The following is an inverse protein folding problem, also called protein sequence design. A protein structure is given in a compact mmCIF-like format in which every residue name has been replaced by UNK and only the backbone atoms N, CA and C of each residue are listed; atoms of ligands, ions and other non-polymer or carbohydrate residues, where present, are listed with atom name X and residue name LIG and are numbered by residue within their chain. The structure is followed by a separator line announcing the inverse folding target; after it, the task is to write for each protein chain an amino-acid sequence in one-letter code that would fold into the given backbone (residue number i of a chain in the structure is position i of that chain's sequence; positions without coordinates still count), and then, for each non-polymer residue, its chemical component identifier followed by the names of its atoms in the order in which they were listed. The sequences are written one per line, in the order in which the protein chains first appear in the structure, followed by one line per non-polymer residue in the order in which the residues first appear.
data_IF_743030558095
#
_entry.id   IF_743030558095
#
_cell.length_a   1.000
_cell.length_b   1.000
_cell.length_c   1.000
_cell.angle_alpha   90.00
_cell.angle_beta   90.00
_cell.angle_gamma   90.00
#
_symmetry.space_group_name_H-M   'P 1'
#
loop_
_entity.id
_entity.type
_entity.pdbx_description
1 polymer ?
#
# COMPACT_ATOMS: atom_id res chain seq x y z
N UNK A 1 -4.06 45.71 -54.49
CA UNK A 1 -5.15 45.54 -54.48
C UNK A 1 -5.43 44.96 -53.55
N UNK A 2 -6.45 45.02 -52.36
CA UNK A 2 -6.25 44.26 -51.52
C UNK A 2 -7.97 43.51 -51.92
N UNK A 3 -7.57 42.09 -51.26
CA UNK A 3 -9.34 41.59 -50.84
C UNK A 3 -9.17 40.05 -49.88
N UNK A 4 -9.70 40.35 -48.70
CA UNK A 4 -10.11 39.06 -47.77
C UNK A 4 -11.04 38.55 -47.90
N UNK A 5 -10.90 37.17 -47.59
CA UNK A 5 -12.01 36.59 -46.94
C UNK A 5 -11.64 35.18 -46.69
N UNK A 6 -11.13 34.56 -45.77
CA UNK A 6 -11.71 34.01 -44.52
C UNK A 6 -12.33 32.74 -44.93
N UNK A 7 -12.25 31.20 -44.58
CA UNK A 7 -11.90 30.81 -43.62
C UNK A 7 -12.00 29.22 -43.36
N UNK A 8 -11.03 29.14 -42.45
CA UNK A 8 -11.25 27.20 -41.89
C UNK A 8 -11.53 25.77 -42.63
N UNK A 9 -11.27 24.99 -42.42
CA UNK A 9 -11.10 23.82 -41.11
C UNK A 9 -10.13 22.74 -41.72
N UNK A 10 -9.49 22.50 -40.86
CA UNK A 10 -8.36 20.83 -40.89
C UNK A 10 -9.15 19.62 -41.64
N UNK A 11 -8.33 18.98 -42.00
CA UNK A 11 -7.99 17.52 -41.36
C UNK A 11 -6.76 16.53 -42.52
N UNK A 12 -6.68 15.53 -41.23
CA UNK A 12 -5.16 15.22 -41.23
C UNK A 12 -5.22 14.36 -42.13
N UNK A 13 -3.42 13.71 -42.02
CA UNK A 13 -2.97 12.81 -42.83
C UNK A 13 -3.59 11.32 -42.71
N UNK A 14 -3.23 10.78 -43.55
CA UNK A 14 -3.53 9.35 -44.08
C UNK A 14 -2.09 8.40 -44.42
N UNK A 15 -1.57 8.12 -43.05
CA UNK A 15 0.11 7.30 -42.81
C UNK A 15 -0.56 5.94 -43.33
N UNK A 16 0.27 5.63 -44.09
CA UNK A 16 -0.11 3.99 -44.73
C UNK A 16 1.40 3.68 -44.08
N UNK A 17 1.46 2.47 -43.24
CA UNK A 17 2.51 1.76 -42.57
C UNK A 17 2.44 0.11 -42.91
N UNK A 18 3.44 0.10 -44.34
CA UNK A 18 3.55 -1.25 -44.34
C UNK A 18 4.64 -1.75 -43.44
N UNK A 19 4.96 -2.83 -43.05
CA UNK A 19 5.92 -3.07 -42.18
C UNK A 19 6.08 -4.72 -42.81
N UNK A 20 7.66 -4.62 -43.63
CA UNK A 20 8.21 -6.20 -43.74
C UNK A 20 9.21 -6.68 -42.25
N UNK A 21 9.06 -7.90 -42.48
CA UNK A 21 9.59 -8.45 -41.16
C UNK A 21 10.91 -9.22 -41.98
N UNK A 22 12.13 -8.55 -41.44
CA UNK A 22 13.40 -9.63 -41.39
C UNK A 22 13.75 -10.06 -40.09
N UNK A 23 14.78 -11.43 -40.06
CA UNK A 23 15.07 -12.13 -39.21
C UNK A 23 15.88 -12.07 -38.37
N UNK A 24 16.13 -12.05 -37.43
CA UNK A 24 17.81 -12.79 -36.45
C UNK A 24 18.03 -11.50 -35.81
N UNK A 25 18.59 -11.99 -34.30
CA UNK A 25 18.85 -12.85 -33.11
C UNK A 25 18.59 -12.83 -31.83
N UNK A 26 18.03 -13.62 -30.80
CA UNK A 26 18.56 -14.09 -29.79
C UNK A 26 18.83 -12.66 -28.68
N UNK A 27 18.12 -12.96 -27.74
CA UNK A 27 17.88 -12.83 -25.95
C UNK A 27 17.01 -13.31 -25.20
N UNK A 28 17.06 -14.18 -24.75
CA UNK A 28 15.54 -14.64 -23.84
C UNK A 28 15.72 -14.34 -22.25
N UNK A 29 14.56 -13.72 -22.48
CA UNK A 29 14.00 -13.25 -21.23
C UNK A 29 12.43 -13.69 -20.92
N UNK A 30 11.84 -14.45 -19.68
CA UNK A 30 10.72 -14.93 -19.91
C UNK A 30 9.15 -13.91 -19.17
N UNK A 31 8.44 -14.58 -19.74
CA UNK A 31 7.34 -13.81 -19.16
C UNK A 31 6.79 -12.69 -18.99
N UNK A 32 6.14 -12.32 -20.44
CA UNK A 32 4.39 -11.85 -20.71
C UNK A 32 4.30 -10.65 -19.90
N UNK A 33 4.95 -9.07 -20.17
CA UNK A 33 3.84 -8.27 -20.04
C UNK A 33 2.52 -8.09 -21.01
N UNK A 34 1.68 -8.90 -21.07
CA UNK A 34 0.43 -9.01 -21.67
C UNK A 34 0.11 -7.20 -22.14
N UNK A 35 0.42 -6.80 -22.85
CA UNK A 35 0.25 -5.30 -23.26
C UNK A 35 -1.39 -5.11 -23.50
N UNK A 36 -1.88 -4.42 -22.95
CA UNK A 36 -2.99 -3.54 -22.82
C UNK A 36 -3.82 -3.92 -24.10
N UNK A 37 -4.93 -5.11 -24.60
CA UNK A 37 -5.35 -5.06 -25.55
C UNK A 37 -6.29 -4.05 -25.75
N UNK A 38 -6.31 -3.41 -26.94
CA UNK A 38 -7.33 -2.43 -27.28
C UNK A 38 -8.45 -2.65 -27.04
N UNK A 39 -9.59 -2.10 -26.58
CA UNK A 39 -10.81 -1.91 -26.23
C UNK A 39 -11.44 -1.98 -27.33
N UNK A 40 -12.31 -3.33 -27.54
CA UNK A 40 -12.68 -3.54 -28.18
C UNK A 40 -14.25 -4.23 -27.60
N UNK A 41 -14.92 -3.07 -27.85
CA UNK A 41 -16.45 -4.46 -27.52
C UNK A 41 -16.57 -5.09 -27.87
N UNK A 42 -17.04 -6.19 -27.57
CA UNK A 42 -17.39 -7.79 -28.02
C UNK A 42 -18.83 -7.28 -28.04
N UNK A 43 -19.28 -6.83 -29.14
CA UNK A 43 -20.74 -6.22 -29.51
C UNK A 43 -21.47 -7.87 -30.28
N UNK A 44 -22.44 -8.46 -29.00
CA UNK A 44 -22.67 -9.40 -29.87
C UNK A 44 -24.10 -8.87 -31.26
N UNK A 45 -24.08 -9.65 -32.05
CA UNK A 45 -24.74 -9.45 -32.98
C UNK A 45 -26.17 -10.10 -33.01
N UNK A 46 -27.71 -9.14 -33.14
CA UNK A 46 -28.72 -9.48 -32.69
C UNK A 46 -29.52 -9.65 -34.46
N UNK A 47 -30.53 -10.99 -34.36
CA UNK A 47 -30.87 -11.12 -35.57
C UNK A 47 -32.56 -10.07 -35.20
N UNK A 48 -32.73 -9.26 -36.51
CA UNK A 48 -33.91 -8.70 -36.29
C UNK A 48 -34.90 -8.60 -37.08
N UNK A 49 -35.94 -8.89 -37.32
CA UNK A 49 -37.52 -9.34 -38.61
C UNK A 49 -36.86 -7.72 -38.84
N UNK A 50 -36.99 -7.93 -40.40
CA UNK A 50 -37.12 -6.87 -41.24
C UNK A 50 -38.52 -6.88 -42.26
N UNK A 51 -39.07 -5.32 -42.41
CA UNK A 51 -39.86 -5.75 -43.69
C UNK A 51 -39.65 -4.00 -44.81
N UNK A 52 -39.61 -4.45 -45.92
CA UNK A 52 -39.63 -3.29 -46.18
C UNK A 52 -41.11 -2.54 -46.81
N UNK A 53 -41.46 -1.73 -46.26
CA UNK A 53 -42.45 -1.04 -46.29
C UNK A 53 -43.19 0.00 -47.32
N UNK A 54 -44.13 0.34 -47.92
CA UNK A 54 -44.80 1.12 -49.24
C UNK A 54 -44.31 2.40 -48.56
N UNK A 55 -43.93 3.38 -49.29
CA UNK A 55 -43.16 4.76 -48.50
C UNK A 55 -44.73 5.95 -48.38
N UNK A 56 -45.72 5.66 -48.96
CA UNK A 56 -46.85 6.53 -49.07
C UNK A 56 -48.10 5.87 -48.45
N UNK A 57 -47.90 4.44 -48.95
CA UNK A 57 -49.23 4.18 -48.25
C UNK A 57 -48.71 3.75 -46.86
N UNK A 58 -49.17 3.69 -45.52
CA UNK A 58 -48.98 3.19 -44.67
C UNK A 58 -49.17 1.77 -44.12
N UNK A 59 -48.30 1.11 -43.86
CA UNK A 59 -48.42 -0.67 -43.27
C UNK A 59 -49.03 -1.36 -44.87
N UNK A 60 -48.77 -0.33 -45.36
CA UNK A 60 -48.65 -1.83 -46.89
C UNK A 60 -47.54 -2.60 -47.18
N UNK A 61 -46.99 -3.39 -47.39
CA UNK A 61 -45.63 -4.03 -48.18
C UNK A 61 -45.17 -3.37 -49.10
N UNK A 62 -44.20 -2.99 -49.56
CA UNK A 62 -43.34 -3.12 -50.61
C UNK A 62 -43.50 -3.88 -51.41
N UNK A 63 -43.87 -4.15 -52.94
CA UNK A 63 -43.18 -4.98 -53.76
C UNK A 63 -41.58 -6.12 -53.87
N UNK A 64 -40.96 -4.89 -53.29
CA UNK A 64 -39.38 -4.87 -53.17
C UNK A 64 -39.69 -5.92 -51.37
N UNK A 65 -40.30 -6.26 -50.88
CA UNK A 65 -40.47 -6.72 -49.55
C UNK A 65 -40.15 -8.17 -49.96
N UNK A 66 -40.03 -9.07 -50.78
CA UNK A 66 -40.09 -10.52 -50.87
C UNK A 66 -38.50 -10.89 -50.98
N UNK A 67 -37.88 -9.51 -51.72
CA UNK A 67 -36.22 -9.76 -51.85
C UNK A 67 -35.93 -9.57 -50.06
N UNK A 68 -36.23 -9.49 -49.13
CA UNK A 68 -35.96 -9.82 -47.57
C UNK A 68 -35.70 -11.27 -47.34
N UNK A 69 -34.29 -11.09 -47.09
CA UNK A 69 -33.50 -12.15 -46.26
C UNK A 69 -33.54 -12.69 -44.94
N UNK A 70 -32.47 -11.40 -44.75
CA UNK A 70 -32.66 -11.32 -42.85
C UNK A 70 -31.86 -9.99 -42.65
N UNK A 71 -31.87 -9.82 -41.79
CA UNK A 71 -31.20 -8.30 -40.83
C UNK A 71 -30.77 -8.48 -39.76
N UNK A 72 -29.73 -7.69 -39.38
CA UNK A 72 -29.16 -7.69 -38.27
C UNK A 72 -28.55 -6.50 -37.89
N UNK A 73 -28.69 -6.23 -36.44
CA UNK A 73 -27.76 -5.15 -35.84
C UNK A 73 -26.97 -5.03 -35.23
N UNK A 74 -25.79 -4.35 -34.93
CA UNK A 74 -23.97 -4.71 -34.31
C UNK A 74 -24.25 -3.26 -34.12
N UNK A 75 -24.17 -2.94 -32.15
CA UNK A 75 -23.47 -1.90 -31.70
C UNK A 75 -21.81 -1.88 -31.87
N UNK A 76 -21.18 -0.68 -33.10
CA UNK A 76 -20.10 -1.08 -33.59
C UNK A 76 -19.44 0.29 -32.57
N UNK A 77 -18.41 0.71 -31.82
CA UNK A 77 -17.99 2.10 -30.95
C UNK A 77 -19.78 2.57 -30.39
N UNK A 78 -19.86 4.11 -30.72
CA UNK A 78 -21.01 4.47 -30.58
C UNK A 78 -22.21 4.48 -31.66
N UNK A 79 -21.72 3.79 -32.47
CA UNK A 79 -22.72 3.73 -33.79
C UNK A 79 -22.86 2.16 -34.02
N UNK A 80 -24.63 1.86 -34.38
CA UNK A 80 -24.95 1.25 -34.88
C UNK A 80 -24.72 0.47 -36.01
N UNK A 81 -24.25 -0.83 -36.52
CA UNK A 81 -24.50 -1.42 -37.89
C UNK A 81 -25.53 -2.31 -37.87
N UNK A 82 -25.54 -1.73 -39.10
CA UNK A 82 -27.41 -2.57 -39.55
C UNK A 82 -26.29 -3.48 -41.36
N UNK A 83 -26.94 -4.40 -40.95
CA UNK A 83 -26.68 -5.49 -41.95
C UNK A 83 -28.10 -6.05 -42.63
N UNK A 84 -28.35 -5.98 -44.00
CA UNK A 84 -29.25 -6.53 -44.36
C UNK A 84 -28.78 -7.04 -45.94
N UNK A 85 -29.31 -8.71 -45.71
CA UNK A 85 -29.41 -9.81 -46.81
C UNK A 85 -30.65 -9.56 -47.67
N UNK A 86 -30.25 -9.63 -48.67
CA UNK A 86 -31.10 -9.54 -50.09
C UNK A 86 -31.06 -10.48 -50.80
N UNK A 87 -32.21 -11.11 -51.89
CA UNK A 87 -32.41 -12.17 -53.02
C UNK A 87 -33.01 -11.37 -54.46
N UNK A 88 -32.80 -12.16 -55.22
CA UNK A 88 -33.33 -11.78 -56.45
C UNK A 88 -34.67 -12.57 -56.10
N UNK A 89 -35.98 -12.03 -56.85
CA UNK A 89 -37.48 -12.32 -56.49
C UNK A 89 -37.71 -12.30 -58.19
N UNK A 90 -38.51 -13.44 -58.81
CA UNK A 90 -39.07 -13.71 -59.74
C UNK A 90 -40.57 -13.30 -60.09
N UNK A 91 -40.88 -12.42 -61.30
CA UNK A 91 -42.02 -11.11 -61.47
C UNK A 91 -42.32 -11.21 -62.46
N UNK A 92 -43.49 -11.68 -63.17
CA UNK A 92 -43.61 -11.96 -64.71
C UNK A 92 -42.83 -12.70 -65.67
N UNK A 93 -42.10 -13.56 -64.40
CA UNK A 93 -41.17 -14.19 -65.66
C UNK A 93 -39.70 -14.08 -65.39
N UNK A 94 -39.43 -12.81 -65.32
CA UNK A 94 -37.99 -12.06 -64.86
C UNK A 94 -37.68 -12.51 -63.40
N UNK A 95 -36.44 -13.09 -63.52
CA UNK A 95 -35.36 -12.87 -62.12
C UNK A 95 -34.71 -11.76 -61.97
N UNK A 96 -35.27 -10.68 -60.87
CA UNK A 96 -34.36 -9.64 -60.72
C UNK A 96 -34.17 -9.44 -59.79
N UNK A 97 -33.39 -8.20 -59.24
CA UNK A 97 -33.61 -8.22 -57.37
C UNK A 97 -32.80 -6.44 -57.51
N UNK A 98 -32.71 -6.10 -56.15
CA UNK A 98 -32.50 -4.63 -55.66
C UNK A 98 -30.76 -4.18 -56.44
N UNK A 99 -30.81 -3.47 -57.21
CA UNK A 99 -29.49 -3.74 -57.20
C UNK A 99 -28.45 -2.31 -57.05
N UNK A 100 -29.03 -1.20 -56.78
CA UNK A 100 -29.19 -0.07 -56.17
C UNK A 100 -29.96 0.18 -54.61
N UNK A 101 -29.20 0.85 -54.10
CA UNK A 101 -29.81 0.71 -52.59
C UNK A 101 -29.26 1.75 -52.10
N UNK A 102 -30.03 2.85 -51.26
CA UNK A 102 -30.07 4.35 -50.81
C UNK A 102 -30.69 4.07 -49.13
N UNK A 103 -30.14 4.61 -48.08
CA UNK A 103 -30.48 5.11 -46.99
C UNK A 103 -30.39 6.63 -47.03
N UNK A 104 -31.61 6.85 -46.29
CA UNK A 104 -31.77 8.52 -45.81
C UNK A 104 -30.83 9.27 -46.97
N UNK A 105 -31.16 8.86 -48.52
CA UNK A 105 -30.28 9.69 -49.58
C UNK A 105 -29.17 9.19 -49.78
N UNK A 106 -28.74 8.83 -49.20
CA UNK A 106 -27.36 8.46 -49.49
C UNK A 106 -26.72 6.95 -50.58
N UNK A 107 -26.31 6.61 -51.25
CA UNK A 107 -25.70 5.21 -51.87
C UNK A 107 -25.08 4.41 -51.27
N UNK A 108 -25.77 3.24 -50.58
CA UNK A 108 -24.98 2.17 -49.94
C UNK A 108 -24.55 1.62 -51.18
N UNK A 109 -23.32 0.45 -50.86
CA UNK A 109 -23.09 -0.29 -51.60
C UNK A 109 -23.35 -1.40 -51.44
N UNK A 110 -23.95 -2.28 -52.73
CA UNK A 110 -24.13 -3.97 -52.54
C UNK A 110 -22.62 -4.46 -52.53
N UNK A 111 -22.66 -5.31 -51.70
CA UNK A 111 -21.63 -6.78 -51.86
C UNK A 111 -22.47 -7.98 -51.91
N UNK A 112 -22.00 -8.42 -53.24
CA UNK A 112 -22.16 -10.13 -53.44
C UNK A 112 -21.89 -11.15 -52.50
N UNK A 113 -22.51 -11.99 -51.91
CA UNK A 113 -22.32 -13.17 -50.94
C UNK A 113 -22.46 -14.44 -51.36
N UNK A 114 -22.05 -15.77 -50.69
CA UNK A 114 -22.72 -16.73 -50.67
C UNK A 114 -23.65 -17.12 -49.57
N UNK A 115 -24.97 -17.79 -49.71
CA UNK A 115 -25.39 -17.50 -48.13
C UNK A 115 -25.87 -19.42 -48.74
N UNK A 116 -26.14 -19.77 -46.49
CA UNK A 116 -26.07 -21.06 -46.56
C UNK A 116 -27.50 -21.85 -47.34
N UNK A 117 -28.48 -21.23 -47.66
CA UNK A 117 -29.74 -21.49 -48.37
C UNK A 117 -29.90 -21.42 -49.88
N UNK A 118 -30.30 -22.56 -50.50
CA UNK A 118 -29.97 -22.67 -52.00
C UNK A 118 -30.94 -22.11 -52.81
N UNK A 119 -32.17 -21.63 -51.79
CA UNK A 119 -33.13 -20.87 -52.15
C UNK A 119 -33.40 -19.37 -52.47
N UNK A 120 -32.24 -18.88 -51.56
CA UNK A 120 -31.64 -17.80 -51.76
C UNK A 120 -30.73 -17.19 -52.90
N UNK A 121 -31.71 -16.90 -54.27
CA UNK A 121 -30.93 -16.50 -55.59
C UNK A 121 -30.30 -15.56 -55.25
N UNK A 122 -28.48 -15.09 -56.10
CA UNK A 122 -28.03 -14.08 -55.99
C UNK A 122 -28.10 -13.16 -54.32
N UNK A 123 -27.25 -13.90 -53.65
CA UNK A 123 -27.44 -12.72 -52.63
C UNK A 123 -26.74 -11.87 -52.40
N UNK A 124 -27.17 -10.32 -51.69
CA UNK A 124 -26.62 -9.30 -51.85
C UNK A 124 -26.64 -8.85 -50.50
N UNK A 125 -25.43 -8.19 -49.83
CA UNK A 125 -25.36 -7.56 -48.52
C UNK A 125 -25.44 -6.20 -48.39
N UNK A 126 -26.25 -5.40 -47.57
CA UNK A 126 -25.98 -3.77 -47.45
C UNK A 126 -26.31 -3.91 -46.05
N UNK A 127 -24.46 -2.96 -45.77
CA UNK A 127 -24.20 -2.39 -44.62
C UNK A 127 -24.00 -0.87 -44.53
N UNK A 128 -24.74 -0.39 -43.32
CA UNK A 128 -24.54 0.78 -42.95
C UNK A 128 -24.38 1.32 -41.80
N UNK A 129 -24.51 2.48 -41.13
CA UNK A 129 -24.10 2.58 -39.55
C UNK A 129 -25.41 3.94 -39.40
N UNK A 130 -26.11 3.41 -38.14
CA UNK A 130 -27.00 4.70 -37.73
C UNK A 130 -25.96 5.32 -36.24
N UNK A 131 -26.67 6.72 -35.68
CA UNK A 131 -25.78 6.83 -34.44
C UNK A 131 -26.61 6.35 -33.43
N UNK A 132 -28.00 5.91 -33.48
CA UNK A 132 -29.24 5.62 -32.74
C UNK A 132 -29.27 4.11 -33.40
N UNK A 133 -30.13 3.21 -32.55
CA UNK A 133 -30.61 2.31 -32.70
C UNK A 133 -32.43 3.05 -33.38
N UNK A 134 -32.74 2.69 -34.33
CA UNK A 134 -33.80 3.20 -35.57
C UNK A 134 -34.55 1.75 -35.56
N UNK A 135 -35.52 1.86 -35.36
CA UNK A 135 -37.01 0.34 -36.23
C UNK A 135 -36.91 1.08 -37.88
N UNK A 136 -36.89 2.32 -38.19
CA UNK A 136 -37.06 2.78 -39.42
C UNK A 136 -36.25 3.70 -40.18
N UNK A 137 -36.39 3.75 -41.47
CA UNK A 137 -35.02 4.03 -42.35
C UNK A 137 -36.03 4.45 -43.54
N UNK A 138 -35.80 6.16 -43.89
CA UNK A 138 -36.27 6.38 -45.14
C UNK A 138 -35.14 5.45 -46.54
N UNK A 139 -35.77 4.61 -47.01
CA UNK A 139 -34.65 4.23 -47.95
C UNK A 139 -35.29 4.01 -49.93
N UNK A 140 -34.03 4.34 -50.76
CA UNK A 140 -34.81 3.92 -52.01
C UNK A 140 -34.20 2.62 -52.64
N UNK A 141 -34.45 1.79 -53.41
CA UNK A 141 -34.44 0.62 -54.27
C UNK A 141 -34.74 1.02 -55.49
N UNK A 142 -33.29 0.15 -56.44
CA UNK A 142 -33.16 0.53 -57.72
C UNK A 142 -33.71 -1.10 -58.12
N UNK A 143 -34.79 -1.35 -58.83
CA UNK A 143 -34.39 -2.99 -59.57
C UNK A 143 -34.54 -2.59 -61.46
N UNK A 144 -33.74 -3.21 -62.14
CA UNK A 144 -33.63 -3.14 -63.30
C UNK A 144 -34.81 -3.75 -64.18
N UNK A 145 -35.34 -4.44 -64.01
CA UNK A 145 -36.53 -5.40 -64.31
C UNK A 145 -37.53 -4.15 -64.65
N UNK A 146 -37.78 -3.86 -63.40
CA UNK A 146 -38.85 -3.06 -63.34
C UNK A 146 -38.79 -1.68 -64.04
N UNK A 147 -37.21 -1.08 -64.68
CA UNK A 147 -36.95 -0.05 -65.16
C UNK A 147 -37.19 -0.61 -66.67
N UNK A 148 -37.05 -2.11 -67.25
CA UNK A 148 -37.49 -2.22 -68.31
C UNK A 148 -38.65 -2.28 -69.05
N UNK A 149 -39.71 -2.45 -67.49
CA UNK A 149 -41.23 -2.78 -68.36
C UNK A 149 -41.93 -1.42 -68.24
N UNK A 150 -41.52 -0.92 -67.46
CA UNK A 150 -41.74 0.74 -67.37
C UNK A 150 -40.63 1.77 -66.71
N UNK A 151 -39.79 2.83 -68.02
CA UNK A 151 -39.02 3.63 -67.62
C UNK A 151 -39.54 4.35 -66.44
N UNK A 152 -38.74 4.71 -65.81
CA UNK A 152 -39.03 5.58 -64.13
C UNK A 152 -39.25 4.89 -63.58
N UNK A 153 -39.79 3.75 -63.60
CA UNK A 153 -40.48 3.06 -62.10
C UNK A 153 -39.34 1.90 -61.60
N UNK A 154 -38.30 1.81 -62.05
CA UNK A 154 -37.09 1.35 -61.64
C UNK A 154 -36.28 1.55 -60.45
N UNK A 155 -36.55 3.19 -59.92
CA UNK A 155 -36.29 3.25 -58.63
C UNK A 155 -37.51 3.72 -57.78
N UNK A 156 -37.59 3.61 -56.28
CA UNK A 156 -38.62 3.62 -55.87
C UNK A 156 -38.49 3.94 -54.22
N UNK A 157 -39.23 4.83 -53.67
CA UNK A 157 -39.26 5.14 -52.25
C UNK A 157 -39.61 4.08 -51.63
N UNK A 158 -39.21 3.39 -50.20
CA UNK A 158 -39.63 2.60 -49.03
C UNK A 158 -39.39 3.34 -48.22
N UNK A 159 -39.81 2.42 -47.05
CA UNK A 159 -39.74 2.85 -45.57
C UNK A 159 -39.01 0.91 -45.10
N UNK A 160 -37.61 1.33 -44.74
CA UNK A 160 -37.11 -0.13 -44.12
C UNK A 160 -37.41 0.05 -42.67
N UNK A 161 -38.03 -1.22 -42.07
CA UNK A 161 -38.44 -1.17 -40.91
C UNK A 161 -38.10 -2.08 -40.38
N UNK A 162 -37.30 -2.59 -38.72
CA UNK A 162 -36.90 -3.45 -38.04
C UNK A 162 -37.84 -3.49 -36.58
N UNK A 163 -37.83 -4.85 -36.46
CA UNK A 163 -38.41 -5.24 -35.14
C UNK A 163 -37.34 -5.70 -33.91
N UNK A 164 -36.85 -3.94 -33.43
CA UNK A 164 -35.88 -4.23 -32.72
C UNK A 164 -36.50 -4.50 -31.37
N UNK A 165 -37.56 -4.83 -30.78
CA UNK A 165 -38.06 -5.44 -29.56
C UNK A 165 -37.17 -6.61 -28.69
N UNK A 166 -36.93 -7.38 -29.92
CA UNK A 166 -36.12 -8.28 -28.84
C UNK A 166 -34.20 -7.86 -29.14
N UNK A 167 -33.95 -6.57 -28.95
CA UNK A 167 -32.97 -6.44 -28.73
C UNK A 167 -33.32 -5.58 -27.24
N UNK A 168 -31.81 -6.04 -26.50
CA UNK A 168 -31.73 -5.71 -25.12
C UNK A 168 -31.34 -4.62 -25.00
N UNK A 169 -31.94 -3.98 -24.10
CA UNK A 169 -30.90 -2.59 -23.83
C UNK A 169 -29.93 -2.31 -23.50
N UNK A 170 -28.93 -3.70 -22.67
CA UNK A 170 -27.51 -3.79 -22.62
C UNK A 170 -26.89 -3.96 -23.92
N UNK A 171 -27.85 -3.21 -25.15
CA UNK A 171 -26.70 -3.32 -26.35
C UNK A 171 -25.86 -1.95 -26.48
N UNK A 172 -26.37 -0.80 -25.72
CA UNK A 172 -26.05 0.45 -25.43
C UNK A 172 -24.82 0.52 -23.99
N UNK A 173 -24.57 -0.95 -23.93
CA UNK A 173 -23.71 -0.63 -22.34
C UNK A 173 -22.25 -1.03 -22.65
N UNK A 174 -21.46 0.06 -22.39
CA UNK A 174 -20.12 0.06 -22.65
C UNK A 174 -19.48 -0.97 -21.58
N UNK A 175 -18.50 -2.24 -22.33
CA UNK A 175 -18.07 -2.66 -21.35
C UNK A 175 -16.25 -2.54 -21.35
N UNK A 176 -15.63 -2.60 -20.39
CA UNK A 176 -14.29 -2.17 -20.16
C UNK A 176 -13.78 -3.00 -19.34
N UNK A 177 -12.30 -3.64 -19.43
CA UNK A 177 -11.59 -4.13 -18.47
C UNK A 177 -10.53 -3.15 -17.39
N UNK A 178 -10.54 -3.57 -16.09
CA UNK A 178 -10.47 -2.98 -14.95
C UNK A 178 -9.54 -3.36 -14.53
N UNK A 179 -8.18 -3.10 -14.21
CA UNK A 179 -6.83 -3.88 -13.41
C UNK A 179 -6.99 -3.61 -12.13
N UNK A 180 -6.97 -3.59 -11.25
CA UNK A 180 -6.50 -3.38 -9.63
C UNK A 180 -5.31 -4.41 -9.01
N UNK A 181 -4.58 -3.83 -8.32
CA UNK A 181 -3.40 -4.51 -7.59
C UNK A 181 -3.81 -4.39 -5.91
N UNK A 182 -3.94 -5.68 -5.17
CA UNK A 182 -4.11 -5.61 -3.96
C UNK A 182 -2.70 -6.53 -3.07
N UNK A 183 -2.26 -5.78 -1.81
CA UNK A 183 -1.33 -6.47 -1.19
C UNK A 183 -1.74 -7.35 -0.42
N UNK A 184 -0.72 -8.27 -0.02
CA UNK A 184 -1.54 -10.06 0.59
C UNK A 184 -0.22 -9.74 1.93
N UNK A 185 -0.73 -9.84 3.03
CA UNK A 185 0.63 -9.61 4.37
C UNK A 185 1.32 -10.56 4.30
N UNK A 186 1.87 -10.21 5.16
CA UNK A 186 3.06 -11.86 5.32
C UNK A 186 3.00 -12.03 6.73
N UNK A 187 3.05 -13.23 7.40
CA UNK A 187 3.33 -13.77 8.73
C UNK A 187 4.46 -13.47 9.35
N UNK A 188 4.79 -13.14 10.48
CA UNK A 188 5.71 -13.25 11.17
C UNK A 188 5.88 -14.31 12.00
N UNK A 189 6.98 -15.20 11.86
CA UNK A 189 7.33 -16.36 13.02
C UNK A 189 8.38 -16.52 13.71
N UNK A 190 8.45 -16.65 15.14
CA UNK A 190 9.72 -16.50 16.07
C UNK A 190 10.36 -18.01 16.08
N UNK A 191 11.61 -18.40 15.62
CA UNK A 191 11.74 -19.65 16.05
C UNK A 191 13.31 -19.59 16.53
N UNK A 192 13.20 -20.35 17.69
CA UNK A 192 14.02 -20.73 18.40
C UNK A 192 15.48 -20.90 18.39
N UNK A 193 16.86 -20.23 18.44
CA UNK A 193 17.90 -21.11 17.74
C UNK A 193 19.07 -21.01 18.68
N UNK A 194 19.74 -22.19 18.89
CA UNK A 194 20.53 -22.34 19.98
C UNK A 194 21.61 -22.18 20.02
N UNK A 195 22.24 -21.38 18.69
CA UNK A 195 23.76 -20.71 18.20
C UNK A 195 23.38 -19.09 18.92
N UNK A 196 22.23 -18.80 18.72
CA UNK A 196 22.26 -17.05 19.31
C UNK A 196 21.88 -17.13 20.33
N UNK A 197 22.58 -15.74 20.86
CA UNK A 197 22.65 -15.89 21.88
C UNK A 197 21.44 -15.49 23.17
N UNK A 198 21.34 -15.90 24.46
CA UNK A 198 19.86 -15.81 24.59
C UNK A 198 19.55 -13.91 25.08
N UNK A 199 17.97 -13.82 24.67
CA UNK A 199 17.64 -12.33 24.49
C UNK A 199 17.90 -11.55 23.70
N UNK A 200 18.83 -12.44 22.20
CA UNK A 200 19.11 -11.97 20.88
C UNK A 200 18.23 -11.84 19.66
N UNK A 201 17.47 -11.35 19.10
CA UNK A 201 16.78 -11.47 17.98
C UNK A 201 17.48 -11.25 16.87
N UNK A 202 17.42 -12.25 15.56
CA UNK A 202 17.61 -11.85 14.36
C UNK A 202 17.07 -12.04 12.90
N UNK A 203 16.72 -11.52 12.24
CA UNK A 203 15.93 -11.56 11.01
C UNK A 203 16.62 -12.59 10.55
N UNK A 204 16.45 -13.81 10.20
CA UNK A 204 16.58 -14.92 8.99
C UNK A 204 16.30 -14.80 8.07
N UNK A 205 14.58 -14.23 7.91
CA UNK A 205 14.79 -14.11 6.59
C UNK A 205 13.32 -12.72 6.40
N UNK A 206 13.43 -11.61 6.11
CA UNK A 206 12.78 -10.48 5.82
C UNK A 206 11.84 -10.96 5.19
N UNK A 207 9.97 -10.25 5.71
CA UNK A 207 9.22 -10.50 5.60
C UNK A 207 9.35 -9.72 4.30
N UNK A 208 8.24 -10.13 3.14
CA UNK A 208 8.06 -9.05 2.06
C UNK A 208 6.61 -9.30 1.91
N UNK A 209 5.92 -8.38 1.29
CA UNK A 209 4.15 -8.53 1.09
C UNK A 209 4.30 -9.04 -0.02
N UNK A 210 3.16 -9.88 -0.61
CA UNK A 210 2.71 -10.60 -2.15
C UNK A 210 2.17 -9.67 -2.63
N UNK A 211 1.45 -9.75 -3.44
CA UNK A 211 0.84 -8.77 -4.75
C UNK A 211 -0.49 -9.65 -5.20
N UNK A 212 -1.82 -9.55 -4.97
CA UNK A 212 -2.87 -9.90 -5.64
C UNK A 212 -2.91 -8.89 -6.87
N UNK A 213 -3.61 -9.74 -8.12
CA UNK A 213 -3.77 -8.83 -9.32
C UNK A 213 -5.57 -9.45 -9.18
N UNK A 214 -6.57 -8.68 -9.28
CA UNK A 214 -7.73 -8.17 -9.67
C UNK A 214 -7.88 -7.58 -11.52
N UNK A 215 -8.61 -8.71 -12.05
CA UNK A 215 -9.53 -8.19 -13.21
C UNK A 215 -11.19 -8.09 -13.11
N UNK A 216 -11.11 -7.03 -13.22
CA UNK A 216 -12.81 -6.40 -12.97
C UNK A 216 -13.20 -6.42 -14.61
N UNK A 217 -14.79 -7.16 -15.46
CA UNK A 217 -14.96 -6.32 -15.76
C UNK A 217 -16.05 -5.23 -15.52
N UNK A 218 -15.97 -3.82 -16.08
CA UNK A 218 -16.85 -3.05 -15.65
C UNK A 218 -18.12 -2.90 -16.71
N UNK A 219 -19.13 -2.67 -16.95
CA UNK A 219 -20.15 -2.51 -17.57
C UNK A 219 -20.78 -1.15 -17.23
N UNK A 220 -20.88 -0.50 -17.70
CA UNK A 220 -21.19 1.21 -17.81
C UNK A 220 -22.52 1.05 -18.62
N UNK A 221 -23.66 1.58 -18.18
CA UNK A 221 -25.08 1.71 -18.45
C UNK A 221 -25.08 3.23 -19.45
N UNK A 222 -26.00 3.22 -19.90
CA UNK A 222 -26.31 4.46 -20.66
C UNK A 222 -26.96 5.69 -19.85
N UNK A 223 -27.16 5.09 -18.66
CA UNK A 223 -27.38 6.00 -17.61
C UNK A 223 -26.05 6.48 -16.76
N UNK A 224 -25.09 5.94 -17.06
CA UNK A 224 -23.86 6.42 -16.43
C UNK A 224 -23.54 5.50 -15.10
N UNK A 225 -24.49 4.37 -14.69
CA UNK A 225 -24.36 3.77 -14.09
C UNK A 225 -23.17 2.27 -14.40
N UNK A 226 -22.62 2.52 -13.06
CA UNK A 226 -21.42 0.90 -13.25
C UNK A 226 -21.62 -0.29 -12.71
N UNK A 227 -21.44 -1.35 -12.72
CA UNK A 227 -21.10 -2.40 -12.48
C UNK A 227 -20.05 -3.06 -12.56
N UNK A 228 -19.54 -3.43 -11.47
CA UNK A 228 -17.94 -4.14 -12.00
C UNK A 228 -17.83 -5.56 -11.03
N UNK A 229 -17.71 -6.62 -12.16
CA UNK A 229 -17.96 -7.85 -12.02
C UNK A 229 -16.65 -8.51 -11.85
N UNK A 230 -16.08 -9.28 -10.87
CA UNK A 230 -14.89 -9.97 -10.63
C UNK A 230 -14.49 -10.91 -12.27
N UNK A 231 -13.77 -10.51 -12.84
CA UNK A 231 -13.65 -11.88 -14.08
C UNK A 231 -12.37 -12.63 -13.45
N UNK A 232 -11.31 -12.47 -13.18
CA UNK A 232 -10.13 -13.28 -12.79
C UNK A 232 -9.11 -12.40 -11.49
N UNK A 233 -8.97 -13.54 -11.12
CA UNK A 233 -8.07 -13.10 -9.93
C UNK A 233 -7.19 -14.08 -9.76
N UNK A 234 -5.51 -13.64 -9.46
CA UNK A 234 -4.50 -14.17 -9.91
C UNK A 234 -3.41 -13.76 -8.60
N UNK A 235 -2.42 -14.14 -8.08
CA UNK A 235 -1.39 -14.05 -7.24
C UNK A 235 -0.03 -13.70 -7.83
N UNK A 236 0.02 -12.51 -8.05
CA UNK A 236 1.30 -11.84 -8.89
C UNK A 236 2.63 -12.56 -8.70
N UNK A 237 2.73 -11.87 -6.62
CA UNK A 237 3.66 -12.58 -6.14
C UNK A 237 3.37 -13.30 -4.52
N UNK A 238 3.89 -14.01 -4.35
CA UNK A 238 3.69 -14.45 -2.74
C UNK A 238 3.86 -14.21 -1.76
N UNK A 239 2.94 -13.61 -1.01
CA UNK A 239 4.20 -13.36 0.10
C UNK A 239 5.13 -13.98 0.76
N UNK A 240 6.54 -13.42 1.10
CA UNK A 240 7.49 -14.08 2.02
C UNK A 240 6.93 -13.57 3.74
N UNK A 241 7.11 -14.79 4.65
CA UNK A 241 6.75 -14.89 5.73
C UNK A 241 8.19 -14.45 6.66
N UNK A 242 8.18 -13.53 7.63
CA UNK A 242 9.38 -12.90 8.34
C UNK A 242 9.34 -14.35 9.41
N UNK A 243 10.76 -14.07 9.27
CA UNK A 243 11.81 -15.62 10.25
C UNK A 243 12.36 -14.91 11.63
N UNK A 244 11.95 -14.97 12.54
CA UNK A 244 12.85 -14.16 13.24
C UNK A 244 13.05 -15.05 14.29
N UNK A 245 15.08 -15.34 14.57
CA UNK A 245 15.37 -16.63 14.99
C UNK A 245 15.60 -15.68 16.41
N UNK A 246 15.40 -16.59 17.62
CA UNK A 246 15.22 -16.16 19.01
C UNK A 246 16.34 -16.58 19.44
N UNK A 247 17.59 -16.42 20.09
CA UNK A 247 18.81 -16.82 21.08
C UNK A 247 17.89 -17.77 22.00
N UNK A 248 18.30 -19.11 22.28
CA UNK A 248 18.11 -19.71 23.58
C UNK A 248 19.67 -20.23 23.82
N UNK A 249 20.73 -20.16 22.84
CA UNK A 249 22.43 -20.55 23.72
C UNK A 249 22.27 -19.47 25.28
N UNK A 250 22.01 -20.32 25.82
CA UNK A 250 22.39 -20.03 27.31
C UNK A 250 23.97 -19.91 26.64
N UNK A 251 24.33 -18.20 26.74
CA UNK A 251 26.13 -18.28 26.67
C UNK A 251 26.37 -19.16 28.61
N UNK A 252 26.92 -20.29 28.57
CA UNK A 252 27.61 -20.45 29.63
C UNK A 252 28.46 -19.15 29.37
N UNK A 253 28.39 -18.15 30.42
CA UNK A 253 29.48 -16.98 30.95
C UNK A 253 30.95 -18.16 31.33
N UNK A 254 31.69 -18.37 30.22
CA UNK A 254 32.94 -18.58 30.40
C UNK A 254 33.58 -17.59 31.45
N UNK A 255 33.81 -17.41 32.27
CA UNK A 255 34.49 -16.46 33.30
C UNK A 255 35.63 -15.73 32.27
N UNK A 256 35.64 -14.61 31.31
CA UNK A 256 36.11 -13.80 31.35
C UNK A 256 36.36 -13.21 32.60
N UNK A 257 37.61 -13.53 33.18
CA UNK A 257 37.89 -12.39 34.06
C UNK A 257 37.91 -11.27 33.94
N UNK A 258 37.19 -10.37 34.07
CA UNK A 258 37.18 -9.12 34.28
C UNK A 258 38.47 -9.04 35.55
N UNK A 259 39.51 -8.56 34.80
CA UNK A 259 40.70 -7.70 35.50
C UNK A 259 40.00 -7.17 36.41
N UNK A 260 39.88 -7.06 37.58
CA UNK A 260 39.66 -6.31 38.64
C UNK A 260 40.61 -6.13 39.60
N UNK A 261 40.83 -4.82 40.04
CA UNK A 261 42.10 -4.46 40.32
C UNK A 261 41.44 -3.57 41.69
N UNK A 262 42.06 -3.48 42.65
CA UNK A 262 41.72 -3.12 44.24
C UNK A 262 41.92 -1.65 43.85
N UNK A 263 41.22 -0.59 43.94
CA UNK A 263 41.90 0.61 43.88
C UNK A 263 41.60 1.35 45.33
N UNK A 264 42.37 2.50 45.83
CA UNK A 264 41.99 3.38 46.87
C UNK A 264 41.22 4.55 46.57
N UNK A 265 40.42 4.98 47.60
CA UNK A 265 39.03 5.81 46.85
C UNK A 265 38.49 5.95 48.00
N UNK A 266 37.56 7.05 47.66
CA UNK A 266 36.60 7.26 48.21
C UNK A 266 35.30 7.20 48.14
N UNK A 267 33.96 6.25 48.66
CA UNK A 267 33.17 5.96 48.81
C UNK A 267 32.03 7.51 49.40
N UNK A 268 31.37 7.72 48.30
CA UNK A 268 30.60 9.20 47.95
C UNK A 268 29.21 8.44 48.46
N UNK A 269 28.90 9.22 49.04
CA UNK A 269 27.17 9.01 49.20
C UNK A 269 26.20 9.62 47.92
N UNK A 270 25.88 8.93 47.48
CA UNK A 270 25.04 9.80 46.04
C UNK A 270 23.30 10.28 46.09
N UNK A 271 22.86 11.08 45.89
CA UNK A 271 21.33 11.52 45.67
C UNK A 271 21.30 11.20 44.19
N UNK A 272 19.68 10.51 43.89
CA UNK A 272 19.21 10.53 42.08
C UNK A 272 18.30 11.69 42.39
N UNK A 273 18.02 12.54 42.40
CA UNK A 273 17.31 13.88 42.27
C UNK A 273 16.57 14.11 40.62
N UNK A 274 15.38 14.13 40.91
CA UNK A 274 14.09 14.55 39.54
C UNK A 274 14.70 15.53 38.85
N UNK A 275 14.93 15.26 37.25
CA UNK A 275 15.61 16.16 36.34
C UNK A 275 14.50 17.25 35.94
N UNK A 276 13.15 17.46 36.17
CA UNK A 276 12.65 18.69 36.26
C UNK A 276 11.72 19.40 37.68
N UNK A 277 11.89 18.52 38.50
CA UNK A 277 11.44 19.16 39.96
C UNK A 277 12.57 19.25 41.13
N UNK A 278 12.90 20.82 40.65
CA UNK A 278 14.62 21.10 42.16
C UNK A 278 14.26 20.36 42.92
N UNK A 279 15.29 19.70 43.26
CA UNK A 279 15.52 18.99 45.06
C UNK A 279 14.93 18.00 45.38
N UNK A 280 13.67 17.26 44.41
CA UNK A 280 12.88 16.20 44.64
C UNK A 280 13.94 15.36 44.50
N UNK A 281 13.65 14.08 45.13
CA UNK A 281 14.07 12.40 44.99
C UNK A 281 13.71 11.78 43.57
N UNK A 282 14.26 11.47 42.75
CA UNK A 282 13.76 10.24 41.66
C UNK A 282 13.13 9.24 42.12
N UNK A 283 12.14 8.51 41.57
CA UNK A 283 12.02 7.07 42.11
C UNK A 283 13.05 6.26 41.75
N UNK A 284 13.68 6.50 41.25
CA UNK A 284 15.10 5.29 41.33
C UNK A 284 16.48 5.62 42.22
N UNK A 285 15.86 6.78 43.37
CA UNK A 285 17.02 7.08 44.24
C UNK A 285 16.64 5.86 44.85
N UNK A 286 15.90 4.77 45.52
CA UNK A 286 15.65 3.79 46.31
C UNK A 286 16.89 2.50 45.10
N UNK A 287 16.93 2.09 44.17
CA UNK A 287 17.92 1.42 43.45
C UNK A 287 19.44 1.81 43.60
N UNK A 288 20.07 2.84 43.91
CA UNK A 288 20.95 3.85 44.22
C UNK A 288 21.91 3.10 45.49
N UNK A 289 22.99 2.74 45.70
CA UNK A 289 23.70 2.23 47.00
C UNK A 289 25.10 3.11 47.44
N UNK A 290 26.06 3.55 46.50
CA UNK A 290 26.98 4.54 46.71
C UNK A 290 27.53 5.05 44.80
N UNK A 291 28.60 5.56 45.40
CA UNK A 291 29.70 5.35 44.35
C UNK A 291 31.11 5.68 45.34
N UNK A 292 31.82 4.62 44.35
CA UNK A 292 32.94 4.85 45.00
C UNK A 292 34.15 5.40 43.96
N UNK A 293 34.92 6.80 44.15
CA UNK A 293 35.59 7.76 43.29
C UNK A 293 36.85 7.06 43.73
N UNK A 294 37.55 6.94 42.37
CA UNK A 294 39.07 7.10 42.61
C UNK A 294 39.84 7.90 41.60
N UNK A 295 41.12 8.14 41.97
CA UNK A 295 41.84 9.30 40.72
C UNK A 295 43.15 8.50 40.02
N UNK A 296 43.16 8.50 38.80
CA UNK A 296 44.70 7.95 38.29
C UNK A 296 44.70 8.81 36.81
N UNK A 297 46.14 9.04 37.11
CA UNK A 297 46.39 10.13 35.77
C UNK A 297 45.75 11.30 36.15
N UNK A 298 45.48 11.88 36.91
CA UNK A 298 44.87 13.16 36.72
C UNK A 298 43.16 13.08 36.51
N UNK A 299 42.48 11.81 36.15
CA UNK A 299 41.42 11.34 36.09
C UNK A 299 40.34 10.99 37.14
N UNK A 300 39.24 11.48 36.87
CA UNK A 300 38.28 10.97 38.41
C UNK A 300 37.52 9.45 38.06
N UNK A 301 37.51 8.51 38.33
CA UNK A 301 36.86 7.42 38.09
C UNK A 301 35.90 7.52 38.92
N UNK A 302 34.80 7.01 38.34
CA UNK A 302 33.27 6.94 38.72
C UNK A 302 32.62 5.43 38.77
N UNK A 303 32.40 4.77 39.73
CA UNK A 303 32.07 3.43 40.21
C UNK A 303 30.91 3.70 40.72
N UNK A 304 29.34 3.68 39.82
CA UNK A 304 28.00 3.77 40.85
C UNK A 304 27.42 2.17 41.28
N UNK A 305 27.02 2.22 42.37
CA UNK A 305 26.82 1.15 42.84
C UNK A 305 25.13 1.25 42.32
N UNK A 306 24.65 0.28 42.20
CA UNK A 306 23.02 0.54 41.85
C UNK A 306 22.76 -1.28 42.39
N UNK A 307 21.52 -1.57 43.21
CA UNK A 307 20.56 -2.76 43.08
C UNK A 307 19.19 -2.67 42.58
N UNK A 308 18.74 -3.93 42.66
CA UNK A 308 17.16 -4.07 41.95
C UNK A 308 16.59 -4.18 43.08
N UNK A 309 15.26 -2.95 43.01
CA UNK A 309 14.09 -3.03 44.06
C UNK A 309 12.95 -3.69 43.63
N UNK A 310 12.06 -3.95 44.82
CA UNK A 310 10.83 -3.99 44.47
C UNK A 310 9.93 -3.12 44.52
N UNK A 311 9.24 -3.31 43.91
CA UNK A 311 8.02 -2.04 43.51
C UNK A 311 6.73 -3.24 42.87
N UNK A 312 5.19 -2.63 44.46
CA UNK A 312 4.27 -3.14 43.57
C UNK A 312 4.73 -4.52 43.08
N UNK A 313 4.87 -6.09 43.92
CA UNK A 313 4.96 -7.09 43.62
C UNK A 313 6.23 -7.13 42.82
N UNK A 314 6.69 -6.57 41.87
CA UNK A 314 7.91 -7.09 41.06
C UNK A 314 9.48 -6.21 41.12
N UNK A 315 10.09 -7.09 41.37
CA UNK A 315 11.75 -6.87 41.50
C UNK A 315 11.95 -6.54 40.17
N UNK A 316 13.20 -5.34 40.07
CA UNK A 316 13.31 -5.03 38.83
C UNK A 316 14.75 -4.03 39.43
N UNK A 317 15.76 -3.85 38.41
CA UNK A 317 16.42 -2.40 38.55
C UNK A 317 16.72 -1.69 37.26
N UNK A 318 18.26 -1.21 37.47
CA UNK A 318 18.54 -0.62 36.00
C UNK A 318 18.85 -1.45 35.35
N UNK A 319 18.77 -1.38 34.18
CA UNK A 319 18.89 -2.00 33.04
C UNK A 319 19.37 -1.48 31.93
N UNK A 320 19.52 -0.24 32.04
CA UNK A 320 20.63 0.37 31.01
C UNK A 320 20.70 2.10 31.89
N UNK A 321 22.26 2.61 31.71
CA UNK A 321 22.45 3.65 32.20
C UNK A 321 22.79 4.87 31.55
N UNK A 322 22.68 5.78 31.09
CA UNK A 322 23.43 7.43 30.51
C UNK A 322 23.91 7.92 31.54
N UNK A 323 25.40 8.84 31.12
CA UNK A 323 25.80 9.44 31.96
C UNK A 323 26.07 10.94 30.56
N UNK A 324 25.92 12.04 30.83
CA UNK A 324 25.18 13.40 30.06
C UNK A 324 25.15 12.78 28.57
N UNK A 325 24.19 11.86 28.51
CA UNK A 325 23.65 11.35 27.07
C UNK A 325 24.79 9.79 26.66
N UNK A 326 25.60 9.61 27.09
CA UNK A 326 26.10 8.07 26.49
C UNK A 326 26.47 6.92 27.37
N UNK A 327 26.05 5.98 26.53
CA UNK A 327 25.24 4.49 27.66
C UNK A 327 26.66 4.53 27.90
N UNK A 328 26.44 3.91 29.48
CA UNK A 328 27.58 3.47 30.02
C UNK A 328 26.90 1.76 30.26
N UNK A 329 28.39 1.46 30.19
CA UNK A 329 28.14 -0.44 30.23
C UNK A 329 27.83 -0.96 32.05
N UNK A 330 26.66 -1.85 32.23
CA UNK A 330 26.54 -1.84 33.57
C UNK A 330 27.16 -3.53 33.65
N UNK A 331 28.14 -3.49 34.67
CA UNK A 331 28.64 -4.99 35.22
C UNK A 331 28.07 -5.49 36.52
N UNK A 332 27.55 -6.73 36.33
CA UNK A 332 27.05 -7.29 37.49
C UNK A 332 28.38 -7.78 38.46
N UNK A 333 27.41 -7.32 39.71
CA UNK A 333 28.55 -7.42 41.10
C UNK A 333 28.45 -8.16 42.08
N UNK A 334 29.26 -9.11 42.91
CA UNK A 334 28.46 -9.84 44.10
C UNK A 334 28.77 -9.14 45.13
N UNK A 335 27.63 -7.91 45.59
CA UNK A 335 27.56 -7.72 46.98
C UNK A 335 26.75 -8.24 47.83
N UNK A 336 27.28 -8.80 48.77
CA UNK A 336 26.21 -9.49 50.00
C UNK A 336 24.94 -8.62 50.90
N UNK A 337 23.99 -9.25 50.72
CA UNK A 337 22.70 -8.74 51.06
C UNK A 337 22.65 -7.32 50.16
N UNK A 338 22.76 -7.34 48.56
CA UNK A 338 22.13 -6.37 47.79
C UNK A 338 21.36 -7.07 46.47
N UNK A 339 20.32 -7.18 46.37
CA UNK A 339 19.60 -7.65 45.21
C UNK A 339 20.10 -7.29 44.17
N UNK A 340 20.91 -8.49 43.45
CA UNK A 340 21.20 -8.59 41.63
C UNK A 340 22.24 -6.85 41.73
N UNK A 341 23.08 -6.88 42.02
CA UNK A 341 23.64 -5.65 41.90
C UNK A 341 24.60 -5.47 41.04
N UNK A 342 24.73 -3.79 40.79
CA UNK A 342 25.13 -3.34 38.91
C UNK A 342 25.62 -2.42 39.64
N UNK A 343 27.09 -2.80 38.48
CA UNK A 343 28.27 -1.01 38.91
C UNK A 343 27.91 -0.36 37.01
N UNK A 344 27.88 0.59 37.20
CA UNK A 344 28.23 1.75 35.97
C UNK A 344 29.89 2.27 36.44
N UNK A 345 30.21 2.43 35.48
CA UNK A 345 31.61 2.92 35.93
C UNK A 345 32.25 3.70 34.25
N UNK A 346 32.22 5.38 35.04
CA UNK A 346 32.50 6.15 33.95
C UNK A 346 33.77 7.28 34.09
N UNK A 347 34.35 8.27 33.53
CA UNK A 347 35.60 9.04 33.95
C UNK A 347 34.95 10.58 33.79
N UNK A 348 35.59 11.56 34.21
CA UNK A 348 35.70 12.84 34.14
C UNK A 348 36.85 13.28 34.63
N UNK A 349 37.22 14.43 33.86
CA UNK A 349 38.59 15.12 34.24
C UNK A 349 38.55 16.33 35.69
N UNK A 350 36.72 16.93 35.59
CA UNK A 350 36.41 17.39 36.96
C UNK A 350 36.10 16.69 37.86
N UNK A 351 36.65 17.20 39.08
CA UNK A 351 35.45 16.43 40.27
C UNK A 351 34.20 16.73 40.34
N UNK A 352 33.18 16.12 40.12
CA UNK A 352 32.08 16.25 40.01
C UNK A 352 30.79 16.52 41.44
N UNK A 353 30.12 17.48 41.56
CA UNK A 353 29.28 17.65 42.61
C UNK A 353 27.68 16.71 41.83
N UNK A 354 27.52 17.10 40.96
CA UNK A 354 26.36 16.63 39.81
C UNK A 354 26.76 16.34 38.61
N UNK A 355 25.69 14.98 38.03
CA UNK A 355 25.66 15.21 36.60
C UNK A 355 24.66 15.14 36.08
N UNK A 356 24.41 15.15 34.85
CA UNK A 356 22.74 14.31 34.68
C UNK A 356 22.92 12.89 34.02
N UNK A 357 21.65 12.26 34.08
CA UNK A 357 22.07 10.68 34.48
C UNK A 357 20.45 10.48 33.56
N UNK A 358 20.77 9.54 32.54
CA UNK A 358 19.58 8.63 32.66
C UNK A 358 19.57 6.76 32.59
N UNK A 359 18.07 6.89 33.60
CA UNK A 359 17.94 5.31 34.13
C UNK A 359 16.66 5.00 33.13
N UNK A 360 17.16 3.85 32.68
CA UNK A 360 16.04 2.71 32.38
C UNK A 360 15.82 1.46 32.64
N UNK A 361 14.33 1.41 32.69
CA UNK A 361 13.79 0.71 33.76
C UNK A 361 12.57 -0.42 33.39
N UNK A 362 12.92 -2.28 33.04
CA UNK A 362 12.08 -2.66 31.81
C UNK A 362 11.33 -3.21 32.21
N UNK A 363 10.86 -3.00 33.57
CA UNK A 363 9.23 -3.33 34.65
C UNK A 363 8.84 -2.20 33.84
N UNK A 364 9.25 -0.79 34.24
CA UNK A 364 8.48 0.49 34.14
C UNK A 364 8.15 0.99 32.76
N UNK A 365 8.95 0.73 31.60
CA UNK A 365 8.62 0.66 30.40
C UNK A 365 7.18 -0.52 30.08
N UNK A 366 7.14 -1.42 30.32
CA UNK A 366 5.96 -2.65 30.39
C UNK A 366 4.91 -1.95 30.95
N UNK A 367 4.79 -1.11 32.84
CA UNK A 367 3.16 -0.93 32.91
C UNK A 367 2.98 -0.24 32.71
N UNK A 368 4.24 1.53 31.62
CA UNK A 368 3.22 2.63 31.77
C UNK A 368 4.44 2.70 30.24
N UNK A 369 4.50 2.70 28.82
CA UNK A 369 4.78 2.67 27.42
C UNK A 369 5.60 4.04 27.68
N UNK A 370 6.90 4.31 27.44
CA UNK A 370 7.45 5.47 27.68
C UNK A 370 8.38 5.84 29.17
N UNK A 371 7.33 5.06 30.10
CA UNK A 371 8.13 5.19 31.80
C UNK A 371 9.28 4.71 31.84
N UNK A 372 10.06 4.10 30.90
CA UNK A 372 11.27 3.22 31.07
C UNK A 372 12.29 3.81 31.73
N UNK A 373 12.25 4.87 30.41
CA UNK A 373 13.56 5.77 30.18
C UNK A 373 13.33 7.36 31.12
N UNK A 374 14.08 7.62 31.81
CA UNK A 374 14.00 8.75 32.51
C UNK A 374 14.89 9.66 32.78
N UNK A 375 14.71 10.65 32.78
CA UNK A 375 16.00 11.44 32.64
C UNK A 375 16.19 11.85 34.42
N UNK A 376 17.32 12.38 35.15
CA UNK A 376 17.97 12.39 36.15
C UNK A 376 19.16 13.05 36.67
N UNK A 377 19.23 13.91 38.12
CA UNK A 377 20.38 14.49 38.38
C UNK A 377 21.12 13.46 39.23
N UNK A 378 22.00 12.90 39.02
CA UNK A 378 23.01 12.50 39.91
C UNK A 378 24.16 13.51 40.99
N UNK A 379 23.41 13.75 42.21
CA UNK A 379 24.75 14.14 42.97
C UNK A 379 25.48 13.52 43.76
N UNK A 380 26.59 14.09 44.42
CA UNK A 380 27.72 13.80 45.27
C UNK A 380 27.99 14.44 46.57
N UNK A 381 27.73 13.76 47.41
CA UNK A 381 28.11 14.40 49.07
C UNK A 381 29.59 14.30 49.48
N UNK A 382 30.30 15.12 48.33
CA UNK A 382 31.97 15.04 49.29
C UNK A 382 32.23 15.18 50.62
N UNK A 383 30.97 16.10 51.51
CA UNK A 383 31.49 16.33 52.72
C UNK A 383 31.26 15.03 53.74
N UNK A 384 30.39 13.99 52.78
CA UNK A 384 30.18 12.35 53.93
C UNK A 384 31.17 11.86 53.54
N UNK A 385 32.08 12.10 52.10
CA UNK A 385 33.19 10.78 51.64
C UNK A 385 33.87 10.13 52.87
N UNK A 386 34.19 8.87 52.46
CA UNK A 386 34.76 7.74 53.56
C UNK A 386 35.98 7.34 52.98
N UNK A 387 37.54 7.37 52.87
CA UNK A 387 38.05 5.86 52.26
C UNK A 387 37.86 4.83 52.86
N UNK A 388 38.19 4.19 51.42
CA UNK A 388 37.99 2.56 51.45
C UNK A 388 38.59 2.59 50.09
N UNK A 389 38.98 0.99 50.07
CA UNK A 389 39.65 0.07 49.21
C UNK A 389 38.50 -0.74 48.59
N UNK A 390 38.57 -0.48 47.10
CA UNK A 390 37.38 -1.16 46.66
C UNK A 390 38.13 -2.27 45.27
N UNK A 391 37.61 -3.53 44.82
CA UNK A 391 37.72 -3.91 43.67
C UNK A 391 36.73 -3.38 42.41
N UNK A 392 37.69 -3.05 41.60
CA UNK A 392 37.31 -2.24 40.53
C UNK A 392 37.12 -3.19 39.18
N UNK A 393 36.12 -3.04 38.42
CA UNK A 393 36.18 -3.92 36.86
C UNK A 393 37.24 -2.88 35.84
N UNK A 394 38.43 -3.35 35.33
CA UNK A 394 38.96 -2.41 34.37
C UNK A 394 38.20 -3.06 32.89
N UNK A 395 37.73 -2.05 32.29
CA UNK A 395 37.34 -1.56 30.96
C UNK A 395 37.43 -0.90 30.52
N UNK A 396 37.36 -0.42 28.93
CA UNK A 396 37.34 0.53 28.35
C UNK A 396 36.03 1.95 28.94
N UNK A 397 36.22 2.46 29.28
CA UNK A 397 35.47 3.34 30.06
C UNK A 397 35.04 4.72 29.38
N UNK A 398 33.65 4.87 29.43
CA UNK A 398 33.73 5.96 28.60
C UNK A 398 34.49 7.65 29.43
N UNK A 399 35.01 8.42 28.68
CA UNK A 399 34.80 9.56 28.99
C UNK A 399 34.00 10.34 28.72
N UNK A 400 33.54 11.17 30.06
CA UNK A 400 32.53 11.67 30.34
C UNK A 400 32.92 13.28 30.54
N UNK A 401 33.19 14.47 30.01
CA UNK A 401 33.02 15.54 30.17
C UNK A 401 32.24 16.71 30.28
N UNK A 402 32.22 17.41 31.98
CA UNK A 402 30.16 18.14 31.12
C UNK A 402 30.06 18.09 33.02
N UNK A 403 30.84 18.85 34.02
CA UNK A 403 30.03 19.43 35.17
C UNK A 403 29.43 20.17 35.34
N UNK A 404 27.93 20.09 35.85
CA UNK A 404 26.67 21.55 35.88
C UNK A 404 27.39 22.81 36.74
N UNK A 405 28.08 23.41 36.48
CA UNK A 405 28.33 24.72 37.55
C UNK A 405 27.30 25.35 37.60
N UNK A 406 26.60 26.21 38.47
CA UNK A 406 25.45 27.15 38.87
C UNK A 406 26.49 28.23 39.05
N UNK A 407 25.82 29.49 39.02
CA UNK A 407 23.97 29.59 37.98
C UNK A 407 24.47 30.38 36.53
N UNK A 408 23.45 30.38 36.03
CA UNK A 408 23.02 30.95 34.41
C UNK A 408 23.22 32.18 34.50
N UNK A 409 23.93 32.62 33.36
CA UNK A 409 22.93 33.43 31.84
C UNK A 409 23.41 33.35 30.79
N UNK A 410 22.39 33.59 29.99
CA UNK A 410 22.47 33.65 28.53
C UNK A 410 22.28 32.50 27.77
N UNK A 411 20.84 32.46 27.41
CA UNK A 411 19.93 31.33 26.15
C UNK A 411 20.67 31.14 24.93
N UNK A 412 20.73 30.31 24.22
CA UNK A 412 21.37 30.46 23.04
C UNK A 412 20.78 29.08 22.26
N UNK A 413 20.02 28.82 21.33
CA UNK A 413 19.19 28.38 20.28
C UNK A 413 19.67 27.62 19.98
N UNK A 414 19.84 26.51 19.64
CA UNK A 414 20.60 25.00 18.84
C UNK A 414 19.75 24.32 18.42
N UNK A 415 20.18 24.44 16.69
CA UNK A 415 18.94 23.93 15.81
C UNK A 415 19.42 22.13 15.31
N UNK A 416 18.06 21.83 14.91
CA UNK A 416 17.86 20.55 14.85
C UNK A 416 18.75 19.64 13.81
N UNK A 417 19.08 18.32 14.64
CA UNK A 417 19.88 17.40 14.06
C UNK A 417 18.43 15.75 13.89
N UNK A 418 17.77 16.25 13.12
CA UNK A 418 16.93 14.41 12.45
C UNK A 418 17.59 13.26 12.70
N UNK A 419 16.70 12.57 14.22
CA UNK A 419 16.67 11.60 14.39
C UNK A 419 15.42 10.79 14.46
N UNK A 420 15.47 9.12 13.76
CA UNK A 420 14.29 8.62 13.23
C UNK A 420 13.09 8.73 14.20
N UNK A 421 11.99 9.13 13.98
CA UNK A 421 10.22 9.18 14.60
C UNK A 421 9.91 7.67 14.70
N UNK A 422 9.85 6.96 15.80
CA UNK A 422 9.11 5.69 15.85
C UNK A 422 8.24 5.99 17.27
N UNK A 423 7.13 5.90 17.01
CA UNK A 423 6.14 6.56 17.89
C UNK A 423 5.15 7.32 17.64
N UNK A 424 3.80 7.13 16.81
CA UNK A 424 2.57 7.91 17.35
C UNK A 424 2.83 8.66 18.55
N UNK A 425 2.37 10.32 18.43
CA UNK A 425 2.04 11.25 18.76
C UNK A 425 0.57 10.93 18.71
N UNK A 426 -0.37 10.50 19.48
CA UNK A 426 -1.88 10.46 20.19
C UNK A 426 -2.01 11.37 21.44
N UNK A 427 -2.07 12.90 21.22
CA UNK A 427 -2.97 13.36 22.62
C UNK A 427 -3.44 12.89 23.94
N UNK A 428 -2.52 12.85 24.89
CA UNK A 428 -3.40 12.57 26.11
C UNK A 428 -2.72 13.40 27.52
N UNK A 429 -3.86 14.55 26.97
CA UNK A 429 -3.95 16.35 27.80
C UNK A 429 -4.58 15.35 28.50
N UNK A 430 -4.63 15.61 30.32
CA UNK A 430 -5.75 15.32 31.07
C UNK A 430 -5.58 13.71 31.58
N UNK A 431 -4.78 13.12 32.73
CA UNK A 431 -5.48 13.14 33.54
C UNK A 431 -4.16 12.77 34.90
N UNK A 432 -4.25 13.96 35.49
CA UNK A 432 -3.91 14.66 36.80
C UNK A 432 -4.36 13.85 38.18
N UNK A 433 -4.35 12.57 38.46
CA UNK A 433 -4.68 11.45 39.34
C UNK A 433 -3.79 11.67 39.85
N UNK A 434 -3.77 11.93 41.08
CA UNK A 434 -3.00 12.03 42.48
C UNK A 434 -3.08 10.50 43.23
N UNK A 435 -2.19 10.19 43.58
CA UNK A 435 -2.00 8.52 44.49
C UNK A 435 -1.25 9.27 45.41
N UNK A 436 -2.14 9.14 46.59
CA UNK A 436 -1.71 9.76 47.90
C UNK A 436 -1.25 8.18 48.66
N UNK A 437 0.43 8.37 49.22
CA UNK A 437 0.34 7.38 49.89
C UNK A 437 -0.44 7.33 51.24
N UNK A 438 -0.34 6.40 51.32
CA UNK A 438 -1.55 5.68 52.57
C UNK A 438 -0.63 4.55 52.78
N UNK A 439 0.02 4.75 53.80
CA UNK A 439 0.81 3.43 54.48
C UNK A 439 -0.22 2.54 55.40
N UNK A 440 -0.35 1.48 55.37
CA UNK A 440 -0.82 0.68 56.55
C UNK A 440 0.22 -0.35 56.95
N UNK A 441 0.55 0.15 58.49
CA UNK A 441 1.37 -0.79 59.49
C UNK A 441 0.11 -1.90 59.29
N UNK A 442 0.14 -2.61 59.21
CA UNK A 442 -0.39 -4.17 59.62
C UNK A 442 0.30 -5.50 60.48
N UNK A 443 0.75 -4.98 61.85
CA UNK A 443 1.39 -6.23 63.22
C UNK A 443 0.70 -6.99 62.41
N UNK A 444 2.13 -8.62 63.13
CA UNK A 444 1.80 -9.49 63.02
C UNK A 444 0.21 -10.44 64.04
N UNK A 445 0.14 -11.20 63.48
CA UNK A 445 -0.22 -12.54 64.82
C UNK A 445 -0.26 -13.72 64.21
N UNK A 446 0.83 -14.23 64.91
CA UNK A 446 1.26 -15.06 65.19
C UNK A 446 0.05 -16.69 65.53
N UNK A 447 -0.16 -17.67 65.16
CA UNK A 447 -0.73 -18.69 65.92
C UNK A 447 -0.67 -19.97 64.96
N UNK A 448 0.53 -20.78 65.05
CA UNK A 448 0.21 -22.19 66.12
C UNK A 448 -1.92 -23.17 65.60
N UNK A 449 -1.80 -23.86 65.12
CA UNK A 449 -0.81 -25.28 64.74
C UNK A 449 -1.20 -25.73 63.87
#
# INVERSE_FOLDING_TARGET
MKKNNLLKVFSAAVIVSTLSVTELSNVQIPAKVATAAENTPSSAVYDIPVKLMNYYTPNKLSMGNAAMVKATVQKIGNQFKYTVILKDITFLGMSDGIRKFWVEGKKIPLKSITYPDPNVKNPVQVEFMSPALKDSFDVEVFVNAMEQIMPGAGRQKAKLTFDTSKVPSSINDLTSEETKTEEIPYKTTKVENPNLEKGTEKVKTPGKKGVKTVVYTVVTKADGTQTKTVKSESITQQPVDEVIEVGTKVVQQNNQIQQTVVKSGYVVPIKLLNYYENNKLSMGHAAMVDAFVYQENGVYNYVITMKDITFLGQTDGVSAFWVNGKKVDLYEVKIPGLLHPKQAVFTSTKKLDKVEVEVFVNTMEKIMPGGGRKKAILTFDWSKAKLDERTVPTSSTPKVDGGIGGPSDNGGRVDNSILPRTGLETSSSLLAGAITLMGAVLLGRRKQK
#
